data_IF_641311735369
#
_entry.id   IF_641311735369
#
_cell.length_a   1.000
_cell.length_b   1.000
_cell.length_c   1.000
_cell.angle_alpha   90.00
_cell.angle_beta   90.00
_cell.angle_gamma   90.00
#
_symmetry.space_group_name_H-M   'P 1'
#
loop_
_entity.id
_entity.type
_entity.pdbx_description
1 polymer ?
#
# COMPACT_ATOMS: atom_id res chain seq x y z
N UNK A 1 39.36 22.26 25.01
CA UNK A 1 37.73 21.35 25.10
C UNK A 1 38.08 20.64 23.72
N UNK A 2 37.96 19.61 24.12
CA UNK A 2 37.99 18.26 23.62
C UNK A 2 36.44 17.97 23.00
N UNK A 3 36.03 18.20 21.70
CA UNK A 3 34.64 18.08 21.10
C UNK A 3 34.31 16.55 21.05
N UNK A 4 33.31 16.29 21.66
CA UNK A 4 32.95 14.70 22.26
C UNK A 4 32.65 14.20 20.54
N UNK A 5 32.73 13.06 19.82
CA UNK A 5 32.57 12.89 18.68
C UNK A 5 30.68 12.60 18.53
N UNK A 6 30.18 13.53 17.60
CA UNK A 6 28.81 13.60 17.56
C UNK A 6 28.24 11.99 17.40
N UNK A 7 27.52 12.18 17.91
CA UNK A 7 26.56 10.24 17.12
C UNK A 7 26.24 10.04 16.39
N UNK A 8 26.34 8.95 15.55
CA UNK A 8 26.10 8.62 14.11
C UNK A 8 24.88 9.36 13.78
N UNK A 9 24.65 10.67 12.80
CA UNK A 9 23.74 10.99 12.46
C UNK A 9 22.39 9.48 11.45
N UNK A 10 21.29 9.20 12.20
CA UNK A 10 20.45 8.01 11.76
C UNK A 10 20.71 8.14 10.26
N UNK A 11 20.92 6.63 9.48
CA UNK A 11 20.90 6.89 8.22
C UNK A 11 19.90 7.75 7.38
N UNK A 12 19.72 8.10 7.04
CA UNK A 12 18.56 8.94 6.21
C UNK A 12 17.87 8.11 5.03
N UNK A 13 18.70 7.11 5.17
CA UNK A 13 18.45 6.56 3.45
C UNK A 13 17.74 4.90 4.03
N UNK A 14 16.56 4.99 3.22
CA UNK A 14 15.70 3.43 3.48
C UNK A 14 15.50 2.81 1.62
N UNK A 15 15.93 1.50 1.72
CA UNK A 15 15.62 0.52 0.30
C UNK A 15 14.36 -0.06 0.58
N UNK A 16 13.54 0.59 -0.22
CA UNK A 16 12.04 0.10 -0.37
C UNK A 16 12.04 -0.52 -1.41
N UNK A 17 10.67 -1.80 -1.68
CA UNK A 17 10.52 -2.54 -2.69
C UNK A 17 9.13 -2.28 -2.99
N UNK A 18 8.61 -2.93 -4.23
CA UNK A 18 6.98 -2.99 -4.51
C UNK A 18 7.15 -4.25 -4.72
N UNK A 19 6.22 -5.44 -4.22
CA UNK A 19 6.05 -6.54 -5.24
C UNK A 19 5.20 -6.63 -5.95
N UNK A 20 5.17 -6.85 -7.57
CA UNK A 20 3.68 -6.59 -8.11
C UNK A 20 3.48 -8.06 -8.49
N UNK A 21 2.15 -8.12 -8.73
CA UNK A 21 1.97 -10.04 -8.40
C UNK A 21 0.73 -9.92 -9.21
N UNK A 22 0.14 -11.43 -9.73
CA UNK A 22 -1.05 -11.85 -10.64
C UNK A 22 -1.65 -12.64 -9.30
N UNK A 23 -2.63 -12.53 -8.38
CA UNK A 23 -2.81 -13.09 -7.53
C UNK A 23 -4.41 -14.20 -7.74
N UNK A 24 -4.00 -15.49 -7.59
CA UNK A 24 -5.12 -16.25 -8.11
C UNK A 24 -6.11 -16.39 -6.93
N UNK A 25 -6.86 -17.42 -7.49
CA UNK A 25 -8.36 -17.83 -6.93
C UNK A 25 -8.16 -18.52 -5.71
N UNK A 26 -6.78 -19.29 -5.38
CA UNK A 26 -6.19 -20.15 -4.12
C UNK A 26 -4.89 -19.63 -2.92
N UNK A 27 -5.26 -19.55 -2.35
CA UNK A 27 -4.15 -18.59 -1.24
C UNK A 27 -3.07 -18.98 -0.80
N UNK A 28 -2.82 -20.41 -0.45
CA UNK A 28 -1.38 -21.14 -0.72
C UNK A 28 -0.53 -20.74 -2.27
N UNK A 29 -1.24 -20.66 -3.36
CA UNK A 29 -0.11 -20.81 -4.63
C UNK A 29 0.35 -19.18 -4.26
N UNK A 30 -0.82 -18.41 -3.72
CA UNK A 30 -0.73 -17.07 -3.53
C UNK A 30 0.52 -16.28 -2.99
N UNK A 31 0.55 -17.43 -1.21
CA UNK A 31 1.32 -17.32 -0.21
C UNK A 31 2.80 -17.05 -1.48
N UNK A 32 2.91 -18.49 -1.63
CA UNK A 32 3.87 -19.52 -2.08
C UNK A 32 4.56 -18.01 -3.39
N UNK A 33 4.06 -17.42 -4.00
CA UNK A 33 4.22 -16.65 -5.24
C UNK A 33 4.68 -15.08 -4.47
N UNK A 34 3.93 -15.00 -3.27
CA UNK A 34 4.66 -13.49 -2.41
C UNK A 34 5.44 -13.76 -1.92
N UNK A 35 5.75 -14.72 -1.38
CA UNK A 35 7.16 -15.40 -0.86
C UNK A 35 7.95 -15.25 -1.19
N UNK A 36 8.31 -15.93 -2.53
CA UNK A 36 9.05 -16.04 -3.27
C UNK A 36 9.62 -14.82 -3.60
N UNK A 37 8.85 -13.96 -4.35
CA UNK A 37 8.96 -12.16 -4.01
C UNK A 37 9.65 -11.46 -3.37
N UNK A 38 8.96 -11.56 -2.00
CA UNK A 38 9.80 -11.03 -0.82
C UNK A 38 10.96 -11.28 -0.32
N UNK A 39 11.01 -12.78 -0.86
CA UNK A 39 12.77 -13.15 -0.63
C UNK A 39 13.72 -12.32 -1.49
N UNK A 40 13.19 -12.54 -2.74
CA UNK A 40 13.71 -12.13 -3.77
C UNK A 40 14.35 -10.48 -3.41
N UNK A 41 13.34 -9.65 -2.95
CA UNK A 41 13.64 -8.45 -3.00
C UNK A 41 14.59 -7.98 -1.58
N UNK A 42 13.87 -8.84 0.04
CA UNK A 42 15.24 -8.61 0.62
C UNK A 42 16.47 -8.97 0.22
N UNK A 43 16.83 -10.38 -0.93
CA UNK A 43 18.30 -10.48 -0.87
C UNK A 43 18.62 -9.53 -1.87
N UNK A 44 17.99 -8.25 -2.15
CA UNK A 44 18.83 -7.33 -3.12
C UNK A 44 18.62 -5.89 -2.28
N UNK A 45 18.56 -6.71 -0.42
CA UNK A 45 19.04 -5.25 -0.08
C UNK A 45 17.69 -4.38 0.46
N UNK A 46 16.54 -4.99 -0.07
CA UNK A 46 15.14 -4.21 0.68
C UNK A 46 15.41 -4.27 2.14
N UNK A 47 14.78 -2.95 2.69
CA UNK A 47 14.35 -3.12 3.86
C UNK A 47 13.49 -2.91 4.52
N UNK A 48 12.55 -2.40 3.73
CA UNK A 48 10.86 -2.30 3.70
C UNK A 48 9.82 -2.48 2.51
N UNK A 49 9.36 -3.96 2.51
CA UNK A 49 8.99 -4.36 1.05
C UNK A 49 7.42 -4.48 1.50
N UNK A 50 6.88 -4.05 0.33
CA UNK A 50 5.42 -3.98 0.19
C UNK A 50 4.89 -4.62 -1.19
N UNK A 51 3.90 -5.72 -0.86
CA UNK A 51 2.89 -6.38 -1.56
C UNK A 51 1.85 -5.17 -2.25
N UNK A 52 0.90 -6.11 -2.76
CA UNK A 52 -0.33 -5.07 -3.43
C UNK A 52 -1.37 -5.77 -2.70
N UNK A 53 -2.81 -5.02 -3.19
CA UNK A 53 -4.21 -5.19 -2.38
C UNK A 53 -4.42 -6.74 -2.69
N UNK A 54 -5.07 -6.92 -1.68
CA UNK A 54 -5.38 -8.65 -1.91
C UNK A 54 -4.68 -9.74 -2.12
N UNK A 55 -3.02 -9.54 -2.11
CA UNK A 55 -2.42 -10.85 -1.64
C UNK A 55 -2.20 -11.86 -1.63
N UNK A 56 -3.42 -12.28 -0.64
CA UNK A 56 -3.80 -13.90 -1.08
C UNK A 56 -4.73 -14.27 -1.56
N UNK A 57 -5.96 -13.27 -2.27
CA UNK A 57 -6.54 -14.24 -3.32
C UNK A 57 -7.36 -13.18 -3.83
N UNK A 58 -7.72 -13.33 -4.89
CA UNK A 58 -8.86 -12.84 -5.79
C UNK A 58 -9.43 -12.99 -6.67
N UNK A 59 -10.85 -12.92 -6.29
CA UNK A 59 -12.16 -13.96 -7.11
C UNK A 59 -13.71 -12.75 -6.96
N UNK A 60 -13.63 -12.27 -8.29
CA UNK A 60 -14.87 -11.62 -8.54
C UNK A 60 -16.04 -12.41 -8.30
N UNK A 61 -16.50 -13.79 -8.11
CA UNK A 61 -17.41 -14.74 -7.58
C UNK A 61 -18.30 -14.23 -6.49
N UNK A 62 -19.40 -13.79 -6.65
CA UNK A 62 -20.03 -13.37 -5.29
C UNK A 62 -20.12 -14.56 -4.31
N UNK A 63 -19.53 -14.14 -2.76
CA UNK A 63 -19.23 -14.83 -1.70
C UNK A 63 -18.08 -15.59 -1.76
N UNK A 64 -17.29 -15.81 -2.87
CA UNK A 64 -16.39 -16.47 -2.99
C UNK A 64 -15.00 -16.06 -2.06
N UNK A 65 -14.55 -15.17 -1.92
CA UNK A 65 -13.79 -14.62 -1.19
C UNK A 65 -14.22 -14.59 0.49
N UNK A 66 -15.32 -14.47 0.61
CA UNK A 66 -15.79 -14.26 2.55
C UNK A 66 -15.81 -16.31 2.75
N UNK A 67 -16.39 -17.41 2.05
CA UNK A 67 -16.38 -18.57 1.95
C UNK A 67 -14.58 -18.91 2.18
N UNK A 68 -13.74 -18.30 1.29
CA UNK A 68 -12.30 -18.71 1.27
C UNK A 68 -11.27 -17.98 2.59
N UNK A 69 -12.03 -16.93 3.39
CA UNK A 69 -11.44 -15.87 4.07
C UNK A 69 -11.89 -16.57 5.40
N UNK A 70 -10.52 -16.04 6.45
CA UNK A 70 -10.71 -16.69 7.96
C UNK A 70 -10.65 -15.46 8.51
N UNK A 71 -10.62 -15.58 10.23
CA UNK A 71 -10.51 -14.46 10.97
C UNK A 71 -8.82 -14.08 11.23
N UNK A 72 -8.70 -12.66 11.63
CA UNK A 72 -7.05 -12.29 11.78
C UNK A 72 -6.36 -13.53 12.07
N UNK A 73 -6.48 -14.20 13.68
CA UNK A 73 -6.06 -15.14 14.28
C UNK A 73 -5.64 -16.27 13.66
N UNK A 74 -6.96 -16.76 12.71
CA UNK A 74 -6.91 -18.03 11.83
C UNK A 74 -6.10 -18.18 10.45
N UNK A 75 -6.28 -16.63 9.84
CA UNK A 75 -5.40 -16.82 8.50
C UNK A 75 -3.97 -16.77 8.44
N UNK A 76 -3.84 -17.91 7.46
CA UNK A 76 -3.07 -18.79 6.85
C UNK A 76 -1.90 -17.94 6.42
N UNK A 77 -2.17 -16.75 5.65
CA UNK A 77 -0.95 -16.18 4.71
C UNK A 77 -0.82 -14.83 5.43
N UNK A 78 -1.20 -14.56 6.58
CA UNK A 78 -1.14 -13.42 7.87
C UNK A 78 0.16 -14.03 8.21
N UNK A 79 0.29 -15.33 8.91
CA UNK A 79 0.49 -16.55 9.67
C UNK A 79 2.25 -16.75 8.62
N UNK A 80 2.15 -17.17 8.02
CA UNK A 80 2.98 -16.80 6.66
C UNK A 80 4.04 -15.53 6.57
N UNK A 81 3.72 -14.69 6.44
CA UNK A 81 4.06 -13.13 6.28
C UNK A 81 4.61 -12.66 7.31
N UNK A 82 4.05 -12.98 8.55
CA UNK A 82 4.62 -12.94 9.78
C UNK A 82 6.29 -13.40 10.14
N UNK A 83 5.76 -14.97 9.43
CA UNK A 83 7.21 -16.16 10.12
C UNK A 83 8.18 -15.39 8.93
N UNK A 84 8.01 -14.91 7.18
CA UNK A 84 9.00 -14.22 6.54
C UNK A 84 9.35 -13.30 7.17
N UNK A 85 8.35 -12.40 7.55
CA UNK A 85 9.08 -11.12 7.87
C UNK A 85 10.72 -11.23 9.16
N UNK A 86 10.10 -11.96 10.07
CA UNK A 86 10.98 -12.22 11.03
C UNK A 86 12.26 -13.04 10.38
N UNK A 87 12.05 -14.02 9.69
CA UNK A 87 13.27 -15.00 8.98
C UNK A 87 14.32 -14.12 8.14
N UNK A 88 13.60 -12.98 7.74
CA UNK A 88 14.33 -12.12 6.25
C UNK A 88 14.68 -11.10 7.30
N UNK A 89 14.38 -10.36 8.31
CA UNK A 89 14.59 -9.62 9.55
C UNK A 89 14.14 -7.83 9.01
N UNK A 90 13.03 -8.27 8.37
CA UNK A 90 12.49 -6.81 7.11
C UNK A 90 11.72 -6.58 8.10
N UNK A 91 11.15 -5.29 7.41
CA UNK A 91 9.71 -4.69 7.66
C UNK A 91 9.05 -4.74 6.43
N UNK A 92 7.94 -5.40 6.69
CA UNK A 92 6.69 -6.04 5.25
C UNK A 92 5.72 -5.45 5.50
N UNK A 93 4.95 -4.76 4.50
CA UNK A 93 3.89 -4.44 4.47
C UNK A 93 3.02 -5.55 3.78
N UNK A 94 1.71 -6.10 3.78
CA UNK A 94 1.05 -6.48 3.28
C UNK A 94 0.01 -5.87 2.93
N UNK A 95 -0.31 -5.48 1.39
CA UNK A 95 -1.29 -4.36 1.17
C UNK A 95 -2.34 -4.50 1.69
N UNK A 96 -2.92 -5.90 1.26
CA UNK A 96 -3.68 -6.05 1.94
C UNK A 96 -4.46 -7.84 2.27
N UNK A 97 -5.37 -8.29 2.69
CA UNK A 97 -6.07 -9.27 3.09
C UNK A 97 -6.73 -9.48 3.23
N UNK A 98 -8.17 -10.13 2.72
CA UNK A 98 -9.80 -10.17 2.83
C UNK A 98 -9.59 -11.32 4.64
N UNK A 99 -9.72 -10.54 5.55
CA UNK A 99 -10.27 -10.86 6.89
C UNK A 99 -11.71 -10.76 7.08
N UNK A 100 -12.20 -11.79 7.77
CA UNK A 100 -13.69 -12.06 7.88
C UNK A 100 -13.44 -11.24 9.56
N UNK A 101 -14.32 -10.03 9.71
CA UNK A 101 -14.58 -8.99 11.08
C UNK A 101 -16.14 -9.36 10.85
N UNK A 102 -17.28 -9.95 10.26
CA UNK A 102 -18.32 -10.38 10.92
C UNK A 102 -19.05 -11.94 10.16
N UNK A 103 -20.09 -12.07 10.27
CA UNK A 103 -21.06 -13.65 9.63
C UNK A 103 -20.85 -13.03 7.98
N UNK A 104 -20.99 -12.12 7.41
CA UNK A 104 -21.44 -11.59 6.35
C UNK A 104 -20.43 -11.44 5.35
N UNK A 105 -19.52 -10.61 6.30
CA UNK A 105 -18.45 -9.43 5.62
C UNK A 105 -16.78 -9.85 6.47
N UNK A 106 -16.25 -9.33 5.34
CA UNK A 106 -14.34 -9.41 5.62
C UNK A 106 -14.41 -7.83 5.13
N UNK A 107 -13.16 -7.22 6.35
CA UNK A 107 -12.39 -6.31 5.92
C UNK A 107 -11.42 -6.63 4.39
N UNK A 108 -11.10 -5.41 3.93
CA UNK A 108 -9.74 -5.49 3.04
C UNK A 108 -8.99 -4.78 3.98
N UNK A 109 -8.08 -5.88 4.61
CA UNK A 109 -7.01 -5.43 5.86
C UNK A 109 -5.61 -5.33 5.38
N UNK A 110 -5.09 -3.94 5.13
CA UNK A 110 -3.20 -3.70 5.55
C UNK A 110 -2.76 -4.17 6.76
N UNK A 111 -1.38 -4.98 6.97
CA UNK A 111 -0.91 -5.10 7.71
C UNK A 111 0.64 -4.67 7.52
N UNK A 112 1.39 -3.84 9.03
CA UNK A 112 2.51 -3.47 8.57
C UNK A 112 3.28 -4.40 9.81
N UNK A 113 4.10 -5.16 9.35
CA UNK A 113 4.85 -6.09 10.01
C UNK A 113 6.08 -5.69 10.54
N UNK A 114 6.65 -6.06 11.83
CA UNK A 114 7.89 -5.54 11.79
C UNK A 114 9.39 -6.55 11.93
N UNK A 115 10.30 -6.38 11.24
CA UNK A 115 11.68 -7.60 11.37
C UNK A 115 11.46 -8.86 12.94
N UNK A 116 10.97 -8.59 14.05
CA UNK A 116 10.36 -9.56 14.35
C UNK A 116 9.21 -10.21 14.81
N UNK A 117 8.24 -10.32 13.43
CA UNK A 117 6.91 -10.71 13.22
C UNK A 117 5.93 -9.97 13.96
N UNK A 118 6.21 -9.12 14.77
CA UNK A 118 4.77 -8.19 15.05
C UNK A 118 4.14 -7.57 14.56
N UNK A 119 2.84 -7.31 14.49
CA UNK A 119 2.00 -6.47 13.68
C UNK A 119 2.23 -5.18 14.20
N UNK A 120 3.10 -3.99 14.07
CA UNK A 120 2.82 -3.08 14.22
C UNK A 120 1.99 -1.77 14.45
N UNK A 121 1.17 -2.04 12.85
CA UNK A 121 -0.37 -1.65 12.63
C UNK A 121 -1.19 -2.22 11.69
N UNK A 122 -2.26 -1.96 11.54
CA UNK A 122 -3.51 -2.49 10.85
C UNK A 122 -4.38 -1.06 10.71
N UNK A 123 -4.70 -1.36 9.05
CA UNK A 123 -5.85 -0.45 8.45
C UNK A 123 -6.52 -1.21 7.72
N UNK A 124 -7.76 -1.10 8.04
CA UNK A 124 -8.85 -1.51 7.32
C UNK A 124 -9.16 0.00 6.56
N UNK A 125 -9.81 -0.60 4.80
CA UNK A 125 -9.92 0.04 3.43
C UNK A 125 -11.09 1.15 3.98
N UNK A 126 -10.67 2.16 3.63
CA UNK A 126 -11.87 3.13 4.56
C UNK A 126 -13.27 3.27 2.93
N UNK A 127 -12.75 3.54 1.59
CA UNK A 127 -13.56 3.79 0.64
C UNK A 127 -13.61 2.68 -0.45
N UNK A 128 -14.69 1.77 -0.58
CA UNK A 128 -15.26 0.85 -1.04
C UNK A 128 -15.55 1.09 -2.37
N UNK A 129 -14.79 0.50 -3.72
CA UNK A 129 -15.01 0.63 -4.57
C UNK A 129 -16.17 0.50 -5.13
N UNK A 130 -16.95 1.37 -5.43
CA UNK A 130 -18.54 0.69 -5.66
C UNK A 130 -19.14 1.90 -6.98
N UNK A 131 -18.65 1.39 -8.29
CA UNK A 131 -18.63 2.33 -9.25
C UNK A 131 -19.11 0.79 -10.71
N UNK A 132 -19.91 2.03 -11.28
CA UNK A 132 -20.13 1.39 -12.74
C UNK A 132 -19.58 2.12 -13.81
N UNK A 133 -18.43 1.28 -14.39
CA UNK A 133 -17.47 1.80 -15.70
C UNK A 133 -18.34 2.18 -16.82
N UNK A 134 -18.81 1.06 -17.59
CA UNK A 134 -19.50 1.10 -18.28
C UNK A 134 -20.56 -0.64 -18.03
N UNK A 135 -21.88 -0.76 -19.00
CA UNK A 135 -22.42 -2.02 -18.78
C UNK A 135 -22.06 -3.59 -18.15
N UNK A 136 -20.78 -3.39 -18.62
CA UNK A 136 -20.10 -4.71 -18.36
C UNK A 136 -19.03 -5.11 -17.40
N UNK A 137 -18.84 -3.62 -16.62
CA UNK A 137 -17.86 -3.44 -15.45
C UNK A 137 -18.31 -3.02 -14.47
N UNK A 138 -19.17 -3.25 -13.25
CA UNK A 138 -20.16 -3.12 -12.26
C UNK A 138 -19.58 -3.77 -11.33
N UNK A 139 -19.09 -3.08 -10.38
CA UNK A 139 -18.29 -3.01 -8.99
C UNK A 139 -18.84 -2.69 -7.49
N UNK A 140 -19.62 -3.67 -6.51
CA UNK A 140 -20.28 -3.28 -5.61
C UNK A 140 -19.09 -3.87 -4.24
N UNK A 141 -17.86 -3.28 -4.12
CA UNK A 141 -16.89 -3.89 -3.38
C UNK A 141 -17.62 -4.29 -1.22
N UNK A 142 -18.43 -3.07 -1.06
CA UNK A 142 -19.33 -2.73 -0.06
C UNK A 142 -20.64 -3.66 0.21
N UNK A 143 -20.78 -4.59 -0.67
CA UNK A 143 -21.41 -5.56 -0.87
C UNK A 143 -21.11 -7.08 0.29
N UNK A 144 -19.71 -7.09 -0.04
CA UNK A 144 -18.95 -8.56 0.97
C UNK A 144 -17.60 -7.80 1.75
N UNK A 145 -17.60 -6.20 1.60
CA UNK A 145 -16.62 -5.61 2.46
C UNK A 145 -17.24 -4.82 3.51
N UNK A 146 -16.60 -4.58 4.82
CA UNK A 146 -17.08 -3.78 5.73
C UNK A 146 -16.24 -2.22 5.33
N UNK A 147 -16.37 -1.32 5.40
CA UNK A 147 -15.55 0.04 5.46
C UNK A 147 -14.41 -0.04 6.50
N UNK A 148 -13.59 0.29 6.59
CA UNK A 148 -12.58 0.97 7.46
C UNK A 148 -13.31 2.56 8.01
N UNK A 149 -12.72 2.93 9.04
CA UNK A 149 -13.01 4.61 9.71
C UNK A 149 -11.77 5.30 10.16
N UNK A 150 -10.60 4.53 10.64
CA UNK A 150 -9.63 5.49 11.07
C UNK A 150 -8.60 5.55 10.05
N UNK A 151 -8.15 6.63 10.08
CA UNK A 151 -6.65 6.91 9.20
C UNK A 151 -5.63 6.47 10.16
N UNK A 152 -4.71 6.03 9.12
CA UNK A 152 -3.21 5.40 9.99
C UNK A 152 -1.82 5.75 9.86
N UNK A 153 -1.33 6.82 10.43
CA UNK A 153 -0.07 6.50 10.45
C UNK A 153 0.93 5.22 11.48
N UNK A 154 2.07 4.66 11.57
CA UNK A 154 2.61 3.68 11.72
C UNK A 154 3.99 4.16 11.90
N UNK A 155 4.90 4.28 13.23
CA UNK A 155 6.24 5.12 13.12
C UNK A 155 6.72 3.31 13.49
N UNK A 156 8.05 3.75 12.62
CA UNK A 156 8.70 2.56 12.43
C UNK A 156 10.09 3.69 12.64
N UNK A 157 11.23 2.96 12.94
CA UNK A 157 12.27 3.29 13.31
C UNK A 157 13.18 4.27 12.40
N UNK A 158 12.87 3.95 10.89
CA UNK A 158 13.42 4.92 9.97
C UNK A 158 12.26 5.62 9.66
N UNK A 159 11.19 5.79 9.63
CA UNK A 159 10.46 6.62 9.32
C UNK A 159 9.23 6.50 9.60
N UNK A 160 7.85 7.57 9.61
CA UNK A 160 6.67 7.43 10.05
C UNK A 160 5.58 7.03 8.12
N UNK A 161 4.78 5.79 8.40
CA UNK A 161 4.15 5.13 7.29
C UNK A 161 2.84 5.30 7.65
N UNK A 162 2.29 5.83 6.66
CA UNK A 162 0.62 6.08 5.96
C UNK A 162 0.34 4.70 5.44
N UNK A 163 -0.87 4.61 5.70
CA UNK A 163 -1.22 3.66 5.25
C UNK A 163 -2.75 3.74 4.26
N UNK A 164 -2.52 3.41 3.38
CA UNK A 164 -4.10 3.56 2.63
C UNK A 164 -4.28 2.41 1.33
N UNK A 165 -5.47 1.56 0.79
CA UNK A 165 -5.68 0.49 0.34
C UNK A 165 -6.51 1.24 -1.18
N UNK A 166 -5.86 1.15 -2.57
CA UNK A 166 -6.73 0.89 -3.74
C UNK A 166 -7.65 2.14 -3.87
N UNK A 167 -8.80 1.72 -3.93
CA UNK A 167 -9.54 3.37 -3.79
C UNK A 167 -9.33 4.25 -3.38
N UNK A 168 -9.30 4.44 -2.31
CA UNK A 168 -8.76 5.81 -1.35
C UNK A 168 -7.65 6.60 -2.04
N UNK A 169 -6.76 6.25 -3.12
CA UNK A 169 -6.09 7.14 -3.68
C UNK A 169 -7.16 8.08 -4.38
N UNK A 170 -8.16 7.77 -4.74
CA UNK A 170 -9.34 8.98 -5.66
C UNK A 170 -9.31 9.88 -3.99
N UNK A 171 -9.46 10.02 -2.67
CA UNK A 171 -9.55 11.24 -1.99
C UNK A 171 -8.66 11.55 -1.32
N UNK A 172 -8.15 12.72 -1.85
CA UNK A 172 -7.33 13.90 -1.33
C UNK A 172 -6.73 13.96 0.20
N UNK A 173 -8.15 14.18 0.65
CA UNK A 173 -7.90 14.52 2.34
C UNK A 173 -7.33 13.89 3.34
N UNK A 174 -8.10 12.31 2.65
CA UNK A 174 -6.84 10.80 3.26
C UNK A 174 -5.51 11.42 3.14
N UNK A 175 -5.02 11.02 2.02
CA UNK A 175 -3.58 11.32 2.03
C UNK A 175 -3.16 12.86 2.60
N UNK A 176 -3.49 14.04 2.54
CA UNK A 176 -3.12 15.58 3.39
C UNK A 176 -3.46 14.91 4.93
N UNK A 177 -4.10 14.18 5.77
CA UNK A 177 -4.37 14.24 6.96
C UNK A 177 -3.59 13.44 7.39
N UNK A 178 -3.17 12.08 6.48
CA UNK A 178 -1.66 11.35 7.31
C UNK A 178 -0.72 12.22 6.66
N UNK A 179 0.07 12.99 5.63
CA UNK A 179 0.71 13.94 5.43
C UNK A 179 0.55 15.25 6.64
N UNK A 180 -0.21 15.15 6.98
CA UNK A 180 -0.15 16.09 8.78
C UNK A 180 -0.02 15.93 9.63
N UNK A 181 -0.23 13.95 10.08
CA UNK A 181 -0.08 13.40 10.55
C UNK A 181 1.65 12.81 10.94
N UNK A 182 2.18 13.23 10.04
CA UNK A 182 3.55 13.47 9.89
C UNK A 182 4.11 12.07 9.28
N UNK A 183 3.42 11.37 8.10
CA UNK A 183 3.17 10.83 6.96
C UNK A 183 4.62 11.35 6.38
N UNK A 184 5.59 9.90 6.31
CA UNK A 184 7.01 10.75 5.48
C UNK A 184 6.70 9.73 3.97
N UNK A 185 6.40 8.43 4.16
CA UNK A 185 6.23 7.66 3.03
C UNK A 185 4.52 7.13 2.82
N UNK A 186 3.74 7.02 2.40
CA UNK A 186 2.25 6.68 2.28
C UNK A 186 2.45 5.47 1.07
N UNK A 187 1.86 4.27 1.75
CA UNK A 187 1.39 3.16 0.81
C UNK A 187 0.13 2.93 0.31
N UNK A 188 0.07 2.94 -1.39
CA UNK A 188 -0.90 2.86 -2.15
C UNK A 188 -1.10 1.41 -2.53
N UNK A 189 -0.86 0.52 -2.41
CA UNK A 189 -1.37 -0.94 -2.08
C UNK A 189 -2.78 -1.29 -3.35
N UNK A 190 -2.87 -1.51 -4.63
CA UNK A 190 -4.01 -1.64 -5.21
C UNK A 190 -4.02 -3.40 -6.21
N UNK A 191 -5.12 -3.21 -6.72
CA UNK A 191 -6.00 -3.88 -7.55
C UNK A 191 -6.51 -3.19 -8.40
N UNK A 192 -5.76 -2.29 -9.50
CA UNK A 192 -6.40 -0.92 -10.10
C UNK A 192 -6.87 -1.75 -11.12
N UNK A 193 -7.96 -1.50 -12.05
CA UNK A 193 -8.56 -2.08 -13.04
C UNK A 193 -8.04 -1.52 -13.87
N UNK A 194 -7.79 -2.11 -15.61
CA UNK A 194 -6.99 -1.59 -16.20
C UNK A 194 -7.44 -0.70 -17.36
N UNK A 195 -8.20 -0.16 -17.20
CA UNK A 195 -9.42 0.89 -17.59
C UNK A 195 -9.11 1.79 -16.99
N UNK A 196 -9.06 1.96 -16.02
CA UNK A 196 -8.95 2.88 -14.79
C UNK A 196 -7.66 3.42 -14.94
N UNK A 197 -6.61 2.50 -15.07
CA UNK A 197 -5.56 2.55 -14.78
C UNK A 197 -4.71 3.06 -15.30
N UNK A 198 -4.74 2.98 -16.94
CA UNK A 198 -4.59 3.39 -17.82
C UNK A 198 -4.79 4.94 -17.97
N UNK A 199 -5.66 5.27 -17.62
CA UNK A 199 -6.52 6.77 -17.31
C UNK A 199 -5.63 7.58 -16.19
N UNK A 200 -5.62 7.01 -14.93
CA UNK A 200 -5.47 7.92 -13.80
C UNK A 200 -4.46 6.86 -13.12
N UNK A 201 -3.71 5.82 -13.23
CA UNK A 201 -2.79 5.65 -12.44
C UNK A 201 -1.74 6.44 -11.19
N UNK A 202 -0.97 6.48 -12.62
CA UNK A 202 0.29 7.47 -12.62
C UNK A 202 0.14 8.96 -11.75
N UNK A 203 -0.94 9.48 -13.00
CA UNK A 203 -1.47 11.01 -12.30
C UNK A 203 -1.82 11.41 -11.05
N UNK A 204 -2.54 10.38 -10.30
CA UNK A 204 -2.93 10.25 -8.64
C UNK A 204 -2.23 10.18 -8.28
N UNK A 205 -1.29 9.07 -8.60
CA UNK A 205 -0.18 9.06 -7.61
C UNK A 205 1.16 9.89 -7.43
N UNK A 206 1.14 10.34 -8.31
CA UNK A 206 2.20 11.52 -8.75
C UNK A 206 1.71 12.62 -8.33
N UNK A 207 0.37 13.25 -7.91
CA UNK A 207 -0.18 14.34 -7.19
C UNK A 207 -0.42 14.28 -5.91
N UNK A 208 -0.67 12.64 -5.42
CA UNK A 208 -0.94 12.70 -3.80
C UNK A 208 0.56 12.95 -3.20
N UNK A 209 1.68 11.99 -4.07
CA UNK A 209 3.35 12.67 -3.88
C UNK A 209 3.36 14.21 -3.50
N UNK A 210 2.92 14.91 -4.34
CA UNK A 210 3.73 16.19 -4.33
C UNK A 210 2.66 16.60 -3.18
N UNK A 211 1.09 16.61 -3.18
CA UNK A 211 0.09 17.59 -2.55
C UNK A 211 0.78 17.31 -1.23
N UNK A 212 1.57 16.27 -0.33
CA UNK A 212 1.53 15.59 0.97
C UNK A 212 3.28 15.99 0.97
N UNK A 213 4.03 16.29 0.02
CA UNK A 213 5.37 16.36 0.06
C UNK A 213 6.01 15.33 1.04
N UNK A 214 5.49 13.56 0.55
CA UNK A 214 6.15 12.50 0.52
C UNK A 214 5.96 11.39 -0.49
N UNK A 215 6.95 10.45 0.45
CA UNK A 215 7.19 9.28 -1.27
C UNK A 215 5.85 8.50 -1.29
N UNK A 216 5.47 7.88 -2.41
CA UNK A 216 4.34 7.32 -2.55
C UNK A 216 4.87 5.72 -3.31
N UNK A 217 4.60 4.55 -2.34
CA UNK A 217 4.77 3.28 -2.53
C UNK A 217 3.56 3.02 -2.75
N UNK A 218 3.55 2.15 -4.20
CA UNK A 218 2.31 1.45 -5.14
C UNK A 218 2.47 0.37 -5.37
N UNK A 219 2.34 -0.89 -5.13
CA UNK A 219 2.51 -2.10 -5.22
C UNK A 219 1.34 -2.22 -5.74
N UNK A 220 1.06 -3.08 -7.11
CA UNK A 220 0.20 -3.46 -7.80
C UNK A 220 -0.32 -4.62 -8.18
N UNK A 221 -1.65 -5.56 -8.32
CA UNK A 221 -1.72 -6.28 -8.72
C UNK A 221 -1.56 -6.09 -10.38
N UNK A 222 -1.46 -6.89 -11.33
CA UNK A 222 -1.31 -7.09 -12.73
C UNK A 222 -1.90 -8.42 -13.92
N UNK A 223 -2.16 -7.58 -14.94
CA UNK A 223 -2.61 -8.71 -16.05
C UNK A 223 -4.27 -9.21 -15.67
N UNK A 224 -3.98 -10.50 -16.42
CA UNK A 224 -5.88 -11.00 -16.42
C UNK A 224 -5.13 -12.25 -15.17
N UNK A 225 -6.30 -11.71 -14.52
CA UNK A 225 -6.28 -13.14 -13.29
C UNK A 225 -7.57 -14.02 -13.71
N UNK A 226 -7.15 -15.55 -13.12
CA UNK A 226 -7.93 -16.20 -13.33
C UNK A 226 -9.44 -16.53 -13.32
N UNK A 227 -10.08 -15.28 -12.61
CA UNK A 227 -10.82 -14.90 -12.59
C UNK A 227 -12.04 -14.11 -13.26
N UNK A 228 -10.86 -13.65 -15.04
CA UNK A 228 -10.86 -12.97 -15.64
C UNK A 228 -11.04 -11.54 -15.70
N UNK A 229 -10.91 -11.23 -14.40
CA UNK A 229 -10.42 -9.64 -13.76
C UNK A 229 -9.29 -9.65 -14.55
N UNK A 230 -8.66 -7.98 -14.87
CA UNK A 230 -8.08 -7.33 -15.95
C UNK A 230 -7.37 -6.23 -14.78
N UNK A 231 -6.28 -6.32 -14.19
CA UNK A 231 -5.47 -5.27 -13.18
C UNK A 231 -4.53 -4.77 -14.47
N UNK A 232 -4.13 -3.22 -13.72
CA UNK A 232 -2.85 -2.32 -14.84
C UNK A 232 -1.60 -2.64 -14.90
N UNK A 233 -1.56 -3.23 -13.12
CA UNK A 233 0.12 -3.47 -13.25
C UNK A 233 0.77 -2.20 -12.53
N UNK A 234 1.85 -1.87 -13.11
CA UNK A 234 2.61 -0.98 -13.41
C UNK A 234 2.75 -0.26 -11.40
N UNK A 235 3.36 -1.28 -11.23
CA UNK A 235 3.70 -0.91 -9.47
C UNK A 235 4.54 0.50 -9.35
N UNK A 236 4.80 1.35 -8.71
CA UNK A 236 5.05 2.66 -8.82
C UNK A 236 6.26 3.18 -7.35
N UNK A 237 7.20 3.25 -7.47
CA UNK A 237 7.65 4.40 -6.57
C UNK A 237 8.26 6.11 -6.72
N UNK A 238 7.52 6.49 -5.76
CA UNK A 238 7.24 8.42 -6.28
C UNK A 238 8.12 8.94 -5.43
N UNK A 239 9.02 9.93 -5.60
CA UNK A 239 9.95 11.27 -5.12
C UNK A 239 8.82 11.74 -4.45
N UNK A 240 9.01 12.30 -3.25
CA UNK A 240 8.46 14.05 -2.36
C UNK A 240 8.16 14.90 -3.97
N UNK A 241 8.84 15.43 -4.54
CA UNK A 241 8.60 16.18 -5.74
C UNK A 241 7.74 15.85 -7.16
N UNK A 242 7.31 14.32 -6.82
CA UNK A 242 6.58 13.63 -8.09
C UNK A 242 7.15 12.98 -8.82
N UNK A 243 8.48 12.43 -8.95
CA UNK A 243 8.89 12.01 -10.25
C UNK A 243 9.02 10.75 -9.49
N UNK A 244 9.14 9.85 -10.51
CA UNK A 244 9.07 7.97 -10.57
C UNK A 244 10.44 7.86 -10.41
N UNK A 245 10.51 7.33 -9.34
CA UNK A 245 11.95 6.69 -8.90
C UNK A 245 12.21 5.15 -9.56
N UNK A 246 11.14 4.08 -9.75
CA UNK A 246 10.51 3.20 -10.57
C UNK A 246 9.84 2.50 -10.49
N UNK A 247 9.50 2.09 -11.52
CA UNK A 247 8.25 1.20 -12.11
C UNK A 247 8.56 0.27 -12.59
N UNK A 248 7.39 -0.74 -12.48
CA UNK A 248 7.16 -1.98 -13.22
C UNK A 248 6.58 -1.83 -14.83
N UNK A 249 6.54 -2.92 -15.44
CA UNK A 249 5.82 -3.22 -16.05
C UNK A 249 4.07 -3.68 -16.41
N UNK A 250 4.16 -5.15 -17.10
CA UNK A 250 2.31 -5.06 -16.64
C UNK A 250 2.96 -6.68 -16.01
N UNK A 251 4.25 -7.02 -16.01
CA UNK A 251 4.45 -8.55 -15.17
C UNK A 251 4.59 -8.78 -14.19
N UNK A 252 4.42 -9.98 -13.15
CA UNK A 252 5.08 -10.12 -11.96
C UNK A 252 6.48 -9.81 -11.73
N UNK A 253 6.86 -9.21 -10.79
CA UNK A 253 8.10 -9.38 -10.28
C UNK A 253 8.53 -8.18 -8.71
N UNK A 254 9.54 -7.72 -9.01
CA UNK A 254 9.81 -6.51 -8.10
C UNK A 254 10.24 -5.26 -9.09
N UNK A 255 9.77 -3.99 -8.03
CA UNK A 255 10.69 -2.93 -8.18
C UNK A 255 11.60 -2.44 -7.10
N UNK A 256 12.52 -1.92 -6.78
CA UNK A 256 13.45 -1.30 -5.44
C UNK A 256 13.95 0.17 -5.95
N UNK A 257 13.93 0.81 -5.04
CA UNK A 257 14.48 2.58 -4.57
C UNK A 257 14.65 2.91 -3.48
N UNK A 258 16.54 3.38 -3.33
CA UNK A 258 16.76 4.02 -2.13
C UNK A 258 16.09 5.29 -2.15
N UNK A 259 16.03 5.65 -1.28
CA UNK A 259 15.15 6.71 -0.59
C UNK A 259 16.16 7.85 0.22
N UNK A 260 16.21 9.22 -0.11
CA UNK A 260 16.51 9.40 1.18
C UNK A 260 15.73 10.34 1.95
N UNK A 261 15.46 9.91 2.93
CA UNK A 261 14.55 10.70 3.66
C UNK A 261 14.30 12.08 4.04
N UNK A 262 15.36 12.88 4.01
CA UNK A 262 15.68 14.13 4.21
C UNK A 262 14.67 14.55 2.72
N UNK A 263 14.51 14.35 1.55
CA UNK A 263 13.81 14.82 0.70
C UNK A 263 12.60 14.99 0.83
N UNK A 264 11.72 14.96 2.17
CA UNK A 264 10.53 14.99 2.18
C UNK A 264 10.48 16.10 2.64
N UNK A 265 11.39 16.71 4.28
CA UNK A 265 11.60 17.40 4.99
C UNK A 265 12.15 18.78 3.51
N UNK A 266 13.09 19.08 2.92
CA UNK A 266 13.27 19.75 1.84
C UNK A 266 12.12 19.67 0.98
N UNK A 267 11.09 19.06 0.50
CA UNK A 267 10.00 18.81 -0.67
C UNK A 267 9.28 19.84 0.25
N UNK A 268 8.55 19.49 1.43
CA UNK A 268 7.71 20.71 2.87
C UNK A 268 7.83 21.72 2.82
N UNK A 269 9.40 21.83 3.00
CA UNK A 269 10.29 23.39 3.21
C UNK A 269 10.17 24.27 1.83
N UNK A 270 9.88 23.38 0.83
CA UNK A 270 9.66 23.98 -0.32
C UNK A 270 8.38 24.61 -0.55
N UNK A 271 7.54 24.03 -0.51
CA UNK A 271 6.39 24.35 -0.52
C UNK A 271 5.60 24.64 0.23
N UNK A 272 5.28 24.68 1.44
CA UNK A 272 4.98 24.29 2.64
C UNK A 272 3.45 24.34 2.77
N UNK A 273 2.72 23.69 1.32
CA UNK A 273 1.41 23.63 1.46
C UNK A 273 0.41 23.21 2.62
N UNK A 274 1.06 22.39 3.21
CA UNK A 274 0.52 21.25 4.23
C UNK A 274 0.00 22.06 5.78
N UNK A 275 0.53 23.45 5.86
CA UNK A 275 0.61 24.40 6.70
C UNK A 275 0.05 25.60 6.36
N UNK A 276 -0.35 25.75 5.29
CA UNK A 276 -1.17 26.87 4.51
C UNK A 276 -2.98 26.88 4.30
N UNK A 277 -3.43 25.89 5.22
CA UNK A 277 -4.51 26.06 5.36
C UNK A 277 -5.47 27.53 5.73
N UNK A 278 -6.60 27.67 4.93
CA UNK A 278 -7.00 28.62 5.08
C UNK A 278 -8.68 28.22 4.92
N UNK A 279 -9.89 28.56 6.26
CA UNK A 279 -10.97 28.61 6.28
C UNK A 279 -11.69 29.16 4.80
N UNK A 280 -12.29 29.10 4.63
CA UNK A 280 -13.53 29.50 3.24
C UNK A 280 -15.10 29.02 3.41
N UNK A 281 -15.62 30.13 3.12
CA UNK A 281 -17.07 29.37 3.27
C UNK A 281 -16.97 28.88 1.77
N UNK A 282 -17.73 27.44 2.35
CA UNK A 282 -17.92 26.01 1.12
C UNK A 282 -19.04 26.77 0.12
N UNK A 283 -19.02 25.87 -0.97
CA UNK A 283 -19.98 26.60 -1.71
C UNK A 283 -21.31 26.02 -1.38
N UNK A 284 -22.23 27.32 -1.56
CA UNK A 284 -23.63 26.85 -0.92
C UNK A 284 -23.85 25.88 -2.06
N UNK A 285 -24.74 25.06 -2.00
CA UNK A 285 -25.82 23.78 -3.12
C UNK A 285 -26.98 24.06 -2.42
#
# INVERSE_FOLDING_TARGET
MSQLPGAPTPESHLCVACVQMRSGLEVGPNIDAASALIRRAADEGAELIATPEMTSLIDRKPGAVFAKSTTEDADPALAAFRQLASELNIWLLIGSLPIRVDQERCANRSFLIGPEGAIAARYDKIHMFDVQLNAGNIYRESAGFAAGSEAVVARTPKANVGLTVCYDLRFPHLYRDLAKAGAELIFAPAAFTRITGEAHWHVLLRARAIESGSFLIAPAQCGKHADGRETYGHSLIIGPWGEVLAEAGVEPGIIAARLDLKEVGEARAKIPSLTHDRTYRGAGL
#
